data_IF_076592531288
#
_entry.id   IF_076592531288
#
_cell.length_a   1.000
_cell.length_b   1.000
_cell.length_c   1.000
_cell.angle_alpha   90.00
_cell.angle_beta   90.00
_cell.angle_gamma   90.00
#
_symmetry.space_group_name_H-M   'P 1'
#
loop_
_entity.id
_entity.type
_entity.pdbx_description
1 polymer ?
#
# COMPACT_ATOMS: atom_id res chain seq x y z
N UNK A 1 -5.78 14.75 -8.28
CA UNK A 1 -6.02 15.64 -6.76
C UNK A 1 -6.98 14.93 -6.19
N UNK A 2 -6.95 14.39 -4.58
CA UNK A 2 -7.65 13.96 -3.80
C UNK A 2 -9.08 14.89 -3.42
N UNK A 3 -10.14 14.57 -3.91
CA UNK A 3 -10.91 15.41 -3.61
C UNK A 3 -11.23 15.62 -2.10
N UNK A 4 -11.64 16.82 -2.08
CA UNK A 4 -11.83 17.97 -0.81
C UNK A 4 -13.75 18.21 -0.88
N UNK A 5 -13.98 18.18 0.25
CA UNK A 5 -15.46 19.02 1.08
C UNK A 5 -15.38 20.22 0.19
N UNK A 6 -16.43 20.18 -0.81
CA UNK A 6 -16.91 21.74 -1.66
C UNK A 6 -18.52 22.03 -0.81
N UNK A 7 -18.48 22.90 -0.53
CA UNK A 7 -19.61 23.48 -0.10
C UNK A 7 -19.90 25.00 0.03
N UNK A 8 -20.93 25.66 0.22
CA UNK A 8 -20.94 26.97 0.55
C UNK A 8 -22.60 27.26 1.28
N UNK A 9 -23.04 27.76 1.34
CA UNK A 9 -24.27 28.59 2.29
C UNK A 9 -24.88 28.13 0.88
N UNK A 10 -25.18 28.25 -0.02
CA UNK A 10 -25.68 27.87 -1.29
C UNK A 10 -26.13 26.36 -1.89
N UNK A 11 -25.87 25.80 -0.61
CA UNK A 11 -25.55 24.33 -0.98
C UNK A 11 -24.83 24.10 -0.42
N UNK A 12 -24.74 22.90 0.52
CA UNK A 12 -23.89 21.84 1.46
C UNK A 12 -24.40 20.46 1.62
N UNK A 13 -23.91 19.43 1.73
CA UNK A 13 -23.85 17.99 1.79
C UNK A 13 -23.71 17.74 3.44
N UNK A 14 -24.81 17.18 4.33
CA UNK A 14 -24.21 17.32 5.66
C UNK A 14 -24.67 15.44 5.87
N UNK A 15 -23.66 14.84 6.62
CA UNK A 15 -23.81 13.59 6.39
C UNK A 15 -24.06 13.29 7.63
N UNK A 16 -24.74 12.29 8.07
CA UNK A 16 -24.62 11.41 9.44
C UNK A 16 -23.87 11.03 9.79
N UNK A 17 -22.77 10.37 9.06
CA UNK A 17 -21.58 9.86 9.67
C UNK A 17 -20.41 10.75 10.20
N UNK A 18 -19.96 9.85 11.39
CA UNK A 18 -19.21 11.13 12.13
C UNK A 18 -18.18 11.17 10.95
N UNK A 19 -17.09 12.67 11.47
CA UNK A 19 -15.87 12.84 10.64
C UNK A 19 -15.36 11.70 10.67
N UNK A 20 -14.48 11.33 9.19
CA UNK A 20 -13.49 10.28 9.06
C UNK A 20 -14.24 8.54 9.02
N UNK A 21 -15.76 9.03 9.23
CA UNK A 21 -16.08 7.26 8.42
C UNK A 21 -15.58 6.76 7.73
N UNK A 22 -15.50 5.33 7.40
CA UNK A 22 -15.27 4.58 6.19
C UNK A 22 -16.60 3.69 5.70
N UNK A 23 -17.14 3.54 4.65
CA UNK A 23 -17.92 2.63 4.91
C UNK A 23 -17.50 1.44 3.50
N UNK A 24 -18.52 0.68 3.53
CA UNK A 24 -17.76 -0.83 2.95
C UNK A 24 -18.79 -1.06 1.47
N UNK A 25 -18.59 -1.13 0.69
CA UNK A 25 -19.34 -1.91 -0.34
C UNK A 25 -20.92 -2.25 0.42
N UNK A 26 -22.40 -1.80 -0.14
CA UNK A 26 -23.69 -2.81 0.59
C UNK A 26 -23.96 -1.75 1.67
N UNK A 27 -23.14 -0.61 2.31
CA UNK A 27 -24.04 0.40 3.24
C UNK A 27 -24.77 1.44 2.72
N UNK A 28 -25.49 1.83 3.47
CA UNK A 28 -26.34 3.04 3.21
C UNK A 28 -25.65 4.32 3.86
N UNK A 29 -25.66 5.45 2.90
CA UNK A 29 -25.10 6.89 3.12
C UNK A 29 -26.30 7.41 3.47
N UNK A 30 -26.31 7.91 4.31
CA UNK A 30 -27.59 9.05 5.21
C UNK A 30 -27.11 10.29 5.41
N UNK A 31 -27.88 11.04 5.34
CA UNK A 31 -27.58 12.95 5.13
C UNK A 31 -28.91 13.34 4.47
N UNK A 32 -28.00 14.75 4.85
CA UNK A 32 -28.72 16.06 3.91
C UNK A 32 -28.34 16.72 3.13
N UNK A 33 -28.64 17.24 2.08
CA UNK A 33 -28.94 18.85 0.81
C UNK A 33 -29.74 19.62 1.93
N UNK A 34 -28.51 21.25 1.90
CA UNK A 34 -28.81 21.60 2.92
C UNK A 34 -28.78 22.90 1.84
N UNK A 35 -29.51 23.65 1.97
CA UNK A 35 -29.75 25.18 1.37
C UNK A 35 -29.61 26.18 2.59
N UNK A 36 -29.22 27.34 2.96
CA UNK A 36 -28.78 28.77 3.56
C UNK A 36 -29.18 29.63 2.89
N UNK A 37 -28.61 30.16 1.72
CA UNK A 37 -28.95 31.14 1.35
C UNK A 37 -30.48 31.57 0.38
N UNK A 38 -30.90 32.59 0.57
CA UNK A 38 -31.96 33.13 0.47
C UNK A 38 -31.96 32.92 -1.36
N UNK A 39 -33.43 32.87 -1.70
CA UNK A 39 -33.78 32.27 -2.69
C UNK A 39 -35.50 32.30 -2.80
N UNK A 40 -36.40 32.89 -4.06
CA UNK A 40 -37.66 32.87 -4.13
C UNK A 40 -37.59 32.50 -6.21
N UNK A 41 -37.98 31.01 -5.84
CA UNK A 41 -38.38 30.43 -7.45
C UNK A 41 -39.26 29.96 -7.51
N UNK A 42 -40.31 29.75 -8.62
CA UNK A 42 -41.17 28.62 -8.93
C UNK A 42 -40.71 27.46 -9.48
N UNK A 43 -39.64 27.22 -10.11
CA UNK A 43 -39.29 26.01 -10.15
C UNK A 43 -37.52 25.73 -10.05
N UNK A 44 -37.57 24.72 -8.80
CA UNK A 44 -36.12 24.38 -8.41
C UNK A 44 -36.18 22.95 -8.70
N UNK A 45 -34.95 22.35 -9.14
CA UNK A 45 -34.44 21.21 -8.66
C UNK A 45 -33.43 20.75 -8.48
N UNK A 46 -33.52 19.78 -7.18
CA UNK A 46 -32.70 19.77 -6.89
C UNK A 46 -32.06 17.51 -6.64
N UNK A 47 -30.66 17.24 -7.14
CA UNK A 47 -29.86 16.58 -7.43
C UNK A 47 -28.97 15.82 -7.09
N UNK A 48 -29.15 14.38 -6.65
CA UNK A 48 -27.99 14.29 -5.84
C UNK A 48 -26.75 13.34 -6.55
N UNK A 49 -25.77 13.31 -6.91
CA UNK A 49 -25.46 12.00 -7.66
C UNK A 49 -24.29 11.27 -6.52
N UNK A 50 -24.58 9.29 -6.46
CA UNK A 50 -23.26 8.92 -5.82
C UNK A 50 -22.35 8.40 -7.11
N UNK A 51 -20.84 9.03 -7.31
CA UNK A 51 -19.97 9.22 -7.63
C UNK A 51 -18.54 8.30 -7.33
N UNK A 52 -18.36 6.97 -8.56
CA UNK A 52 -17.23 6.93 -7.98
C UNK A 52 -16.35 6.68 -9.21
N UNK A 53 -14.80 7.00 -9.34
CA UNK A 53 -13.71 7.38 -10.29
C UNK A 53 -12.27 6.50 -10.14
N UNK A 54 -11.95 6.32 -11.06
CA UNK A 54 -10.28 5.84 -11.28
C UNK A 54 -9.57 6.79 -12.11
N UNK A 55 -9.13 7.52 -11.28
CA UNK A 55 -8.46 8.78 -12.10
C UNK A 55 -6.67 8.02 -11.87
N UNK A 56 -5.82 8.05 -13.41
CA UNK A 56 -4.92 7.90 -13.55
C UNK A 56 -3.52 8.92 -14.30
N UNK A 57 -2.34 9.53 -13.23
CA UNK A 57 -1.84 10.30 -14.89
C UNK A 57 -0.67 10.19 -14.42
N UNK A 58 0.45 10.69 -15.70
CA UNK A 58 1.90 10.34 -16.01
C UNK A 58 2.07 11.85 -16.00
N UNK A 59 3.18 12.41 -15.56
CA UNK A 59 3.54 13.84 -16.00
C UNK A 59 5.09 13.64 -15.57
N UNK A 60 5.97 14.03 -17.27
CA UNK A 60 7.53 14.25 -17.30
C UNK A 60 7.72 14.80 -18.63
N UNK A 61 9.39 15.23 -17.98
CA UNK A 61 9.90 15.83 -19.13
C UNK A 61 9.97 14.81 -20.65
N UNK A 62 9.45 15.72 -21.54
CA UNK A 62 9.59 14.57 -22.75
C UNK A 62 11.15 14.25 -23.47
N UNK A 63 11.72 13.04 -23.13
CA UNK A 63 12.46 12.61 -24.16
C UNK A 63 11.82 12.00 -25.24
N UNK A 64 11.86 12.30 -26.93
CA UNK A 64 11.16 12.28 -28.10
C UNK A 64 10.93 10.23 -28.43
N UNK A 65 10.03 9.84 -28.34
CA UNK A 65 9.68 8.85 -28.47
C UNK A 65 9.10 7.73 -27.02
N UNK A 66 8.75 8.45 -25.73
CA UNK A 66 7.86 7.56 -25.26
C UNK A 66 6.52 7.70 -24.84
N UNK A 67 5.77 8.63 -25.85
CA UNK A 67 4.28 8.78 -25.63
C UNK A 67 3.66 9.08 -27.16
N UNK A 68 2.36 8.78 -27.04
CA UNK A 68 1.33 9.12 -28.15
C UNK A 68 1.70 10.59 -28.70
N UNK A 69 2.51 11.19 -29.14
CA UNK A 69 3.14 12.50 -30.24
C UNK A 69 1.60 12.88 -30.50
N UNK A 70 1.26 13.84 -29.52
CA UNK A 70 0.59 15.23 -29.67
C UNK A 70 1.91 16.50 -31.19
N UNK A 71 1.72 16.78 -31.79
CA UNK A 71 2.81 16.86 -32.51
C UNK A 71 3.20 18.43 -32.50
N UNK A 72 3.39 19.30 -31.39
CA UNK A 72 3.41 20.21 -30.97
C UNK A 72 4.08 20.33 -29.52
N UNK A 73 5.57 20.58 -29.85
CA UNK A 73 6.61 21.18 -28.78
C UNK A 73 6.99 20.06 -28.20
N UNK A 74 8.27 20.49 -27.45
CA UNK A 74 9.10 20.02 -26.69
C UNK A 74 8.54 20.75 -24.90
N UNK A 75 7.28 20.31 -24.44
CA UNK A 75 6.89 20.83 -23.17
C UNK A 75 6.85 19.27 -22.61
N UNK A 76 6.56 19.51 -21.18
CA UNK A 76 6.27 18.43 -20.18
C UNK A 76 4.90 17.88 -20.48
N UNK A 77 5.11 16.37 -20.79
CA UNK A 77 3.94 15.53 -21.31
C UNK A 77 3.30 14.81 -20.14
N UNK A 78 1.87 15.62 -20.50
CA UNK A 78 1.48 14.76 -19.24
C UNK A 78 -0.11 14.11 -19.80
N UNK A 79 0.24 12.38 -19.60
CA UNK A 79 -1.14 11.48 -19.89
C UNK A 79 -2.06 11.31 -19.04
N UNK A 80 -3.64 11.55 -18.64
CA UNK A 80 -4.25 10.98 -17.68
C UNK A 80 -5.52 10.49 -18.55
N UNK A 81 -5.77 9.48 -17.62
CA UNK A 81 -7.22 8.88 -17.87
C UNK A 81 -7.97 8.60 -16.67
N UNK A 82 -9.64 9.17 -16.68
CA UNK A 82 -10.44 8.74 -15.88
C UNK A 82 -11.44 7.98 -16.78
N UNK A 83 -12.18 7.19 -15.69
CA UNK A 83 -12.80 6.08 -16.04
C UNK A 83 -13.97 6.25 -14.75
N UNK A 84 -15.11 6.04 -14.97
CA UNK A 84 -16.12 6.26 -13.55
C UNK A 84 -16.52 4.97 -13.47
N UNK A 85 -16.51 4.60 -12.22
CA UNK A 85 -16.87 3.47 -11.09
C UNK A 85 -17.92 2.98 -11.08
N UNK A 86 -19.14 4.08 -11.17
CA UNK A 86 -20.68 4.60 -10.19
C UNK A 86 -20.73 5.89 -10.40
N UNK A 87 -21.53 5.59 -10.73
CA UNK A 87 -22.92 6.41 -11.12
C UNK A 87 -24.27 6.47 -10.96
N UNK A 88 -24.67 6.87 -9.92
CA UNK A 88 -25.90 6.60 -9.54
C UNK A 88 -26.31 8.31 -9.41
N UNK A 89 -28.16 8.30 -9.57
CA UNK A 89 -28.63 9.84 -9.54
C UNK A 89 -29.85 9.58 -8.75
N UNK A 90 -30.09 10.45 -8.30
CA UNK A 90 -30.77 10.77 -7.31
C UNK A 90 -31.66 12.17 -7.09
N UNK A 91 -33.00 12.59 -7.73
CA UNK A 91 -33.90 13.43 -7.64
C UNK A 91 -34.35 13.48 -6.34
N UNK A 92 -33.63 14.53 -6.09
CA UNK A 92 -34.31 14.94 -4.41
C UNK A 92 -35.67 15.62 -3.93
N UNK A 93 -35.82 16.72 -5.09
CA UNK A 93 -36.31 17.84 -5.04
C UNK A 93 -36.95 18.55 -5.90
N UNK A 94 -37.92 18.79 -6.87
CA UNK A 94 -38.38 19.17 -7.84
C UNK A 94 -39.88 20.26 -7.19
N UNK A 95 -39.99 21.59 -7.78
CA UNK A 95 -40.88 22.43 -7.65
C UNK A 95 -40.51 23.88 -7.16
N UNK A 96 -41.56 24.43 -6.37
CA UNK A 96 -40.88 25.95 -5.88
C UNK A 96 -39.91 25.75 -4.86
N UNK A 97 -39.37 27.18 -4.86
CA UNK A 97 -38.13 27.00 -3.09
C UNK A 97 -37.87 28.48 -2.88
N UNK A 98 -38.48 29.11 -1.57
CA UNK A 98 -38.13 29.89 -0.90
C UNK A 98 -37.84 29.87 0.16
N UNK A 99 -36.91 30.90 0.61
CA UNK A 99 -35.71 30.98 1.69
C UNK A 99 -35.66 32.05 1.82
N UNK A 100 -36.45 33.02 2.82
CA UNK A 100 -36.37 34.76 2.85
C UNK A 100 -34.75 35.17 2.96
N UNK A 101 -34.83 36.27 3.35
CA UNK A 101 -33.27 37.22 3.79
C UNK A 101 -33.51 36.43 5.49
N UNK A 102 -32.70 35.66 6.13
CA UNK A 102 -32.49 35.52 7.62
C UNK A 102 -33.40 34.47 8.08
N UNK A 103 -34.53 33.70 6.65
CA UNK A 103 -35.10 32.38 6.93
C UNK A 103 -34.41 31.19 7.75
N UNK A 104 -35.14 30.36 8.18
CA UNK A 104 -35.03 28.97 8.43
C UNK A 104 -34.32 28.51 7.22
N UNK A 105 -33.20 27.39 7.20
CA UNK A 105 -32.27 26.86 6.09
C UNK A 105 -33.64 25.44 5.16
N UNK A 106 -33.50 25.30 4.90
CA UNK A 106 -33.69 24.36 3.67
C UNK A 106 -33.14 22.78 3.26
N UNK A 107 -33.81 21.78 4.29
CA UNK A 107 -32.56 20.79 3.95
C UNK A 107 -33.73 19.35 3.75
N UNK A 108 -33.21 18.94 2.45
CA UNK A 108 -33.47 17.66 1.64
C UNK A 108 -32.74 16.24 2.10
N UNK A 109 -33.48 15.24 2.59
CA UNK A 109 -33.00 14.39 3.25
C UNK A 109 -32.72 13.36 2.02
N UNK A 110 -31.33 12.42 2.55
CA UNK A 110 -30.88 11.83 1.31
C UNK A 110 -30.33 10.32 2.04
N UNK A 111 -31.09 8.99 1.16
CA UNK A 111 -30.45 7.97 1.82
C UNK A 111 -30.01 7.12 0.58
N UNK A 112 -28.84 6.51 0.27
CA UNK A 112 -28.02 5.96 -1.10
C UNK A 112 -27.23 4.71 -0.76
N UNK A 113 -27.48 3.56 -1.25
CA UNK A 113 -26.82 2.63 -1.41
C UNK A 113 -25.94 2.60 -2.47
N UNK A 114 -24.87 2.12 -1.27
CA UNK A 114 -23.42 2.32 -2.34
C UNK A 114 -23.05 0.46 -2.54
N UNK A 115 -23.74 0.20 -4.08
CA UNK A 115 -23.94 -0.81 -4.45
C UNK A 115 -22.83 -2.12 -4.57
N UNK A 116 -22.73 -3.16 -4.31
CA UNK A 116 -21.50 -4.30 -4.26
C UNK A 116 -21.08 -4.18 -5.27
N UNK A 117 -21.52 -4.18 -6.31
CA UNK A 117 -21.40 -4.62 -7.97
C UNK A 117 -21.14 -3.71 -8.44
N UNK A 118 -20.11 -2.92 -9.38
CA UNK A 118 -19.84 -2.31 -10.64
C UNK A 118 -20.74 -2.50 -11.16
N UNK A 119 -21.54 -1.42 -12.05
CA UNK A 119 -22.82 -1.23 -13.26
C UNK A 119 -22.16 -1.72 -14.57
N UNK A 120 -22.49 -2.99 -14.67
CA UNK A 120 -22.27 -4.22 -15.89
C UNK A 120 -21.95 -3.48 -17.17
N UNK A 121 -22.31 -2.42 -17.88
CA UNK A 121 -22.97 -2.00 -18.99
C UNK A 121 -22.03 -0.40 -19.07
N UNK A 122 -21.22 0.18 -18.50
CA UNK A 122 -20.50 1.35 -18.86
C UNK A 122 -19.36 1.17 -19.93
N UNK A 123 -18.97 -0.13 -20.06
CA UNK A 123 -17.25 -0.76 -20.31
C UNK A 123 -17.44 -1.13 -21.78
N UNK A 124 -17.66 -0.14 -22.82
CA UNK A 124 -16.97 -1.04 -23.86
C UNK A 124 -15.78 -1.16 -24.24
N UNK A 125 -15.79 -3.03 -25.08
CA UNK A 125 -14.44 -3.14 -25.42
C UNK A 125 -13.27 -3.93 -24.76
N UNK A 126 -13.26 -3.60 -23.62
CA UNK A 126 -12.68 -4.20 -22.51
C UNK A 126 -13.12 -4.96 -21.11
N UNK A 127 -12.91 -6.02 -21.79
CA UNK A 127 -13.60 -7.12 -21.38
C UNK A 127 -13.01 -7.58 -19.75
N UNK A 128 -13.23 -6.78 -18.68
CA UNK A 128 -12.50 -7.09 -17.20
C UNK A 128 -13.74 -6.94 -16.18
N UNK A 129 -14.37 -8.05 -16.01
CA UNK A 129 -15.57 -8.16 -14.83
C UNK A 129 -14.68 -8.19 -13.71
N UNK A 130 -14.56 -6.89 -13.32
CA UNK A 130 -14.68 -6.77 -11.81
C UNK A 130 -15.73 -6.74 -11.17
N UNK A 131 -15.73 -7.66 -10.00
CA UNK A 131 -17.25 -7.82 -9.42
C UNK A 131 -17.49 -7.02 -8.30
N UNK A 132 -16.60 -6.46 -7.74
CA UNK A 132 -16.43 -5.44 -6.34
C UNK A 132 -16.26 -4.02 -7.10
N UNK A 133 -16.07 -3.00 -5.77
CA UNK A 133 -16.34 -1.22 -5.95
C UNK A 133 -14.58 -1.65 -5.36
N UNK A 134 -13.67 -1.22 -5.84
CA UNK A 134 -12.22 -1.53 -4.80
C UNK A 134 -12.36 0.33 -3.73
N UNK A 135 -11.30 -0.54 -2.81
CA UNK A 135 -11.42 0.60 -1.80
C UNK A 135 -10.68 2.16 -2.36
N UNK A 136 -10.94 3.24 -1.91
CA UNK A 136 -10.80 4.58 -1.95
C UNK A 136 -9.10 4.28 -1.48
N UNK A 137 -8.34 4.89 -2.60
CA UNK A 137 -6.73 4.84 -3.03
C UNK A 137 -6.23 6.19 -3.01
N UNK A 138 -5.23 7.05 -2.65
CA UNK A 138 -4.14 7.80 -3.33
C UNK A 138 -2.54 7.33 -3.29
N UNK A 139 -2.16 7.40 -4.83
CA UNK A 139 -1.33 6.60 -4.61
C UNK A 139 -0.26 8.02 -5.66
N UNK A 140 0.77 8.37 -4.76
CA UNK A 140 1.67 9.59 -5.61
C UNK A 140 3.36 8.50 -5.77
N UNK A 141 3.82 9.08 -6.64
CA UNK A 141 5.03 8.57 -6.80
C UNK A 141 6.00 9.26 -8.03
N UNK A 142 6.93 9.56 -7.58
CA UNK A 142 8.20 10.37 -8.09
C UNK A 142 9.83 9.31 -8.48
N UNK A 143 9.82 9.47 -9.73
CA UNK A 143 11.13 9.13 -10.52
C UNK A 143 11.96 10.23 -11.20
N UNK A 144 12.58 10.73 -10.67
CA UNK A 144 13.09 12.05 -11.50
C UNK A 144 12.64 13.16 -11.46
N UNK A 145 12.51 13.15 -12.58
CA UNK A 145 11.41 14.48 -13.34
C UNK A 145 9.82 13.74 -13.74
N UNK A 146 9.69 12.69 -13.12
CA UNK A 146 8.22 12.03 -13.72
C UNK A 146 7.70 11.69 -12.65
N UNK A 147 6.47 11.84 -12.42
CA UNK A 147 5.44 12.00 -11.72
C UNK A 147 4.24 11.19 -12.19
N UNK A 148 4.15 10.05 -11.16
CA UNK A 148 2.99 9.15 -11.56
C UNK A 148 2.14 9.09 -10.37
N UNK A 149 0.51 9.29 -10.43
CA UNK A 149 -0.71 9.41 -9.73
C UNK A 149 -1.73 8.60 -9.97
N UNK A 150 -1.95 7.59 -8.91
CA UNK A 150 -3.27 6.89 -9.44
C UNK A 150 -4.21 6.97 -7.96
N UNK A 151 -5.95 7.40 -8.64
CA UNK A 151 -6.72 7.75 -7.61
C UNK A 151 -8.05 6.78 -7.47
N UNK A 152 -8.49 6.04 -6.74
CA UNK A 152 -9.69 5.74 -6.58
C UNK A 152 -10.48 6.87 -5.33
N UNK A 153 -11.64 7.06 -5.90
CA UNK A 153 -12.18 8.30 -5.12
C UNK A 153 -13.87 7.87 -5.13
N UNK A 154 -14.14 8.14 -4.39
CA UNK A 154 -15.75 7.94 -3.81
C UNK A 154 -16.59 9.18 -3.39
N UNK A 155 -17.86 9.93 -4.15
CA UNK A 155 -17.64 10.99 -3.45
C UNK A 155 -19.35 11.34 -3.78
N UNK A 156 -20.23 11.89 -3.12
CA UNK A 156 -21.59 12.57 -2.81
C UNK A 156 -21.51 14.40 -3.72
N UNK A 157 -21.69 14.33 -4.92
CA UNK A 157 -22.32 15.62 -5.75
C UNK A 157 -23.96 16.13 -5.77
N UNK A 158 -24.14 17.42 -4.67
CA UNK A 158 -25.34 17.61 -4.88
C UNK A 158 -25.49 18.86 -5.88
N UNK A 159 -26.55 19.14 -6.57
CA UNK A 159 -26.74 20.15 -7.61
C UNK A 159 -28.03 20.65 -7.24
N UNK A 160 -28.14 21.83 -7.14
CA UNK A 160 -29.11 22.41 -7.39
C UNK A 160 -29.48 23.55 -8.03
N UNK A 161 -30.20 23.42 -9.30
CA UNK A 161 -30.72 24.41 -10.43
C UNK A 161 -31.84 25.10 -10.80
N UNK A 162 -32.33 25.97 -11.37
CA UNK A 162 -32.97 26.89 -10.83
C UNK A 162 -32.88 28.16 -11.84
N UNK A 163 -34.07 28.69 -12.24
CA UNK A 163 -34.56 29.95 -12.96
C UNK A 163 -34.65 30.88 -12.16
N UNK A 164 -33.60 32.40 -12.53
CA UNK A 164 -33.55 33.54 -11.88
C UNK A 164 -33.16 35.10 -12.50
N UNK A 165 -34.75 35.51 -12.08
CA UNK A 165 -34.60 37.05 -13.32
C UNK A 165 -33.21 37.88 -13.12
N UNK A 166 -32.64 38.25 -14.04
CA UNK A 166 -31.50 39.00 -14.29
C UNK A 166 -31.77 40.20 -14.34
N UNK A 167 -30.77 41.22 -14.60
CA UNK A 167 -31.04 42.79 -14.46
C UNK A 167 -31.81 43.05 -15.27
N UNK A 168 -31.83 42.43 -16.49
CA UNK A 168 -32.35 42.64 -18.14
C UNK A 168 -33.53 41.68 -17.88
N UNK A 169 -34.34 41.40 -16.92
CA UNK A 169 -35.66 40.85 -16.53
C UNK A 169 -35.83 39.52 -17.47
N UNK A 170 -34.69 39.11 -17.97
CA UNK A 170 -34.22 37.58 -18.75
C UNK A 170 -34.13 36.19 -17.50
N UNK A 171 -34.67 35.73 -18.06
CA UNK A 171 -34.42 33.99 -16.88
C UNK A 171 -33.37 33.59 -17.31
N UNK A 172 -31.94 33.45 -16.13
CA UNK A 172 -30.71 33.10 -16.46
C UNK A 172 -30.44 31.99 -14.83
N UNK A 173 -30.36 30.87 -15.84
CA UNK A 173 -30.32 29.58 -15.38
C UNK A 173 -29.00 29.63 -14.07
N UNK A 174 -29.34 29.65 -12.65
CA UNK A 174 -28.20 29.29 -12.00
C UNK A 174 -28.36 27.85 -11.21
N UNK A 175 -26.97 27.38 -11.38
CA UNK A 175 -26.55 26.38 -10.92
C UNK A 175 -25.41 26.25 -9.79
N UNK A 176 -25.65 25.48 -8.46
CA UNK A 176 -24.88 25.41 -7.71
C UNK A 176 -24.44 23.74 -7.49
N UNK A 177 -23.30 23.78 -6.86
CA UNK A 177 -22.93 22.39 -6.61
C UNK A 177 -22.03 22.35 -5.08
N UNK A 178 -21.89 21.28 -4.74
CA UNK A 178 -21.84 20.36 -3.43
C UNK A 178 -21.06 19.78 -3.22
N UNK A 179 -20.21 19.07 -2.98
CA UNK A 179 -19.17 17.77 -2.94
C UNK A 179 -18.59 17.11 -1.61
N UNK A 180 -19.24 16.08 -1.35
CA UNK A 180 -18.89 15.19 -0.06
C UNK A 180 -17.77 14.35 -0.45
N UNK A 181 -16.66 13.70 -0.55
CA UNK A 181 -16.08 12.71 0.02
C UNK A 181 -15.78 11.51 0.50
N UNK A 182 -16.38 10.42 0.00
CA UNK A 182 -16.75 9.25 0.70
C UNK A 182 -15.65 7.82 0.65
N UNK A 183 -15.09 7.61 1.57
CA UNK A 183 -13.58 6.53 1.90
C UNK A 183 -14.30 5.09 1.96
N UNK A 184 -14.29 4.58 0.85
CA UNK A 184 -14.72 3.04 0.94
C UNK A 184 -13.43 2.02 1.25
N UNK A 185 -13.46 1.47 2.44
CA UNK A 185 -12.79 0.16 2.68
C UNK A 185 -12.47 -0.61 1.37
N UNK A 186 -11.30 -1.02 1.74
CA UNK A 186 -11.01 -2.25 0.50
C UNK A 186 -11.73 -3.56 1.41
N UNK A 187 -12.89 -4.17 0.18
CA UNK A 187 -13.45 -5.45 0.62
C UNK A 187 -12.40 -6.71 0.52
N UNK A 188 -12.67 -7.78 1.81
CA UNK A 188 -11.61 -9.22 1.85
C UNK A 188 -12.33 -9.79 0.21
N UNK A 189 -11.47 -10.00 -0.22
CA UNK A 189 -11.87 -10.24 -1.51
C UNK A 189 -11.40 -12.01 -1.24
N UNK A 190 -10.68 -12.77 -0.36
CA UNK A 190 -10.67 -13.94 0.39
C UNK A 190 -10.83 -14.14 0.94
N UNK A 191 -11.59 -15.09 1.66
CA UNK A 191 -11.39 -15.42 3.28
C UNK A 191 -10.12 -15.80 4.00
N UNK A 192 -9.57 -15.18 4.68
CA UNK A 192 -7.93 -15.80 5.22
C UNK A 192 -8.27 -17.42 6.26
N UNK A 193 -7.72 -18.28 5.21
CA UNK A 193 -7.62 -19.28 5.79
C UNK A 193 -6.36 -19.51 7.00
N UNK A 194 -5.31 -20.08 6.82
CA UNK A 194 -3.83 -19.38 6.80
C UNK A 194 -2.67 -18.46 5.81
N UNK A 195 -1.37 -18.44 6.67
CA UNK A 195 -0.23 -17.35 6.05
C UNK A 195 0.76 -18.40 5.36
N UNK A 196 0.58 -18.40 4.05
CA UNK A 196 1.15 -18.45 3.12
C UNK A 196 2.81 -18.51 3.26
N UNK A 197 3.35 -19.36 3.13
CA UNK A 197 4.79 -19.05 3.47
C UNK A 197 5.71 -19.01 1.99
N UNK A 198 6.95 -18.13 2.26
CA UNK A 198 7.84 -18.85 1.23
C UNK A 198 8.98 -18.67 1.89
N UNK A 199 9.76 -19.62 1.46
CA UNK A 199 11.64 -19.70 2.36
C UNK A 199 12.57 -18.93 0.97
N UNK A 200 13.68 -18.10 1.59
CA UNK A 200 14.90 -17.94 1.28
C UNK A 200 16.04 -18.62 1.91
N UNK A 201 17.11 -18.94 0.97
CA UNK A 201 18.24 -19.48 1.62
C UNK A 201 19.18 -18.48 0.84
N UNK A 202 20.51 -18.69 2.00
CA UNK A 202 21.93 -17.82 2.08
C UNK A 202 23.13 -18.43 2.32
N UNK A 203 23.38 -19.05 1.79
CA UNK A 203 25.06 -20.11 1.93
C UNK A 203 25.86 -18.66 2.41
N UNK A 204 26.86 -18.73 3.36
CA UNK A 204 28.09 -18.19 3.82
C UNK A 204 28.78 -18.92 4.58
N UNK A 205 30.23 -17.99 4.76
CA UNK A 205 31.14 -18.76 5.01
C UNK A 205 31.88 -17.73 5.87
N UNK A 206 32.50 -18.47 7.41
CA UNK A 206 33.15 -17.13 7.86
C UNK A 206 34.94 -18.50 8.56
N UNK A 207 35.91 -17.38 8.32
CA UNK A 207 37.15 -17.96 8.17
C UNK A 207 37.65 -17.36 9.66
N UNK A 208 37.63 -17.96 10.46
CA UNK A 208 38.22 -17.56 11.83
C UNK A 208 38.96 -18.46 12.96
N UNK A 209 39.98 -18.12 13.53
CA UNK A 209 40.48 -18.65 14.53
C UNK A 209 39.68 -19.11 15.68
N UNK A 210 38.79 -17.93 16.16
CA UNK A 210 37.77 -17.77 17.23
C UNK A 210 36.75 -19.15 16.62
N UNK A 211 36.46 -19.89 15.65
CA UNK A 211 36.11 -20.99 15.65
C UNK A 211 36.55 -22.44 16.38
N UNK A 212 37.72 -22.24 17.06
CA UNK A 212 38.22 -23.31 17.51
C UNK A 212 37.39 -23.54 19.11
N UNK A 213 37.24 -24.60 19.59
CA UNK A 213 36.62 -24.71 20.90
C UNK A 213 37.54 -24.09 22.23
N UNK A 214 38.87 -24.22 21.92
CA UNK A 214 40.12 -23.92 23.03
C UNK A 214 40.44 -22.62 22.81
N UNK A 215 39.85 -21.44 21.80
CA UNK A 215 40.16 -20.47 21.64
C UNK A 215 39.32 -19.03 22.26
N UNK A 216 37.86 -19.90 22.33
CA UNK A 216 36.72 -19.14 22.87
C UNK A 216 36.34 -17.76 22.47
N UNK A 217 35.90 -17.03 23.15
CA UNK A 217 35.63 -15.41 23.09
C UNK A 217 37.14 -14.80 23.07
N UNK A 218 38.11 -15.31 23.75
CA UNK A 218 39.10 -14.70 23.86
C UNK A 218 40.29 -13.73 22.74
N UNK A 219 40.95 -12.69 23.30
CA UNK A 219 41.53 -11.93 21.81
C UNK A 219 42.66 -13.10 21.34
N UNK A 220 42.56 -12.57 19.85
CA UNK A 220 43.44 -13.59 18.59
C UNK A 220 44.38 -12.97 19.23
N UNK A 221 45.68 -13.43 19.27
CA UNK A 221 47.13 -13.68 19.22
C UNK A 221 47.50 -12.89 18.11
N UNK A 222 48.39 -11.77 18.56
CA UNK A 222 49.18 -11.20 16.69
C UNK A 222 49.34 -12.48 15.99
N UNK A 223 49.82 -13.39 16.09
CA UNK A 223 50.27 -14.28 15.20
C UNK A 223 48.97 -14.67 14.34
N UNK A 224 47.49 -15.36 14.95
CA UNK A 224 46.53 -15.41 14.56
C UNK A 224 45.88 -14.78 13.57
N UNK A 225 45.84 -13.33 14.39
CA UNK A 225 45.44 -12.37 13.27
C UNK A 225 46.26 -11.75 11.73
N UNK A 226 47.39 -12.04 12.04
CA UNK A 226 47.71 -12.74 10.82
C UNK A 226 47.58 -13.37 9.98
N UNK A 227 47.93 -14.64 10.48
CA UNK A 227 47.09 -15.66 9.72
C UNK A 227 45.98 -15.23 9.23
N UNK A 228 44.72 -14.94 9.70
CA UNK A 228 43.76 -14.98 9.20
C UNK A 228 43.89 -13.75 8.12
N UNK A 229 44.42 -12.49 8.07
CA UNK A 229 44.52 -11.88 7.65
C UNK A 229 45.24 -12.24 6.12
N UNK A 230 45.76 -13.03 6.15
CA UNK A 230 47.03 -13.81 5.14
C UNK A 230 46.27 -14.92 4.42
N UNK A 231 45.10 -15.15 5.01
CA UNK A 231 44.52 -16.44 3.99
C UNK A 231 44.67 -18.01 4.67
N UNK A 232 45.81 -18.34 5.38
CA UNK A 232 46.26 -19.38 5.55
C UNK A 232 45.41 -20.20 5.38
N UNK A 233 46.10 -21.44 4.74
CA UNK A 233 44.82 -22.36 5.16
C UNK A 233 44.65 -23.56 6.65
N UNK A 234 45.48 -22.82 7.55
CA UNK A 234 45.15 -22.84 8.81
C UNK A 234 44.23 -22.65 9.87
N UNK A 235 43.77 -21.54 8.86
CA UNK A 235 42.69 -21.05 9.74
C UNK A 235 41.42 -22.06 9.45
N UNK A 236 40.76 -21.95 10.17
CA UNK A 236 39.51 -22.73 10.24
C UNK A 236 38.55 -22.26 9.35
N UNK A 237 37.67 -22.87 8.61
CA UNK A 237 36.56 -22.10 7.75
C UNK A 237 35.40 -22.84 8.46
N UNK A 238 34.17 -22.20 8.42
CA UNK A 238 32.71 -22.52 8.99
C UNK A 238 32.33 -22.00 7.76
N UNK A 239 31.39 -23.24 6.90
CA UNK A 239 30.08 -22.81 6.29
C UNK A 239 28.98 -23.54 6.91
N UNK A 240 28.06 -22.19 6.51
CA UNK A 240 26.67 -22.34 7.15
C UNK A 240 25.84 -21.77 5.73
N UNK A 241 24.67 -22.32 6.12
CA UNK A 241 23.34 -21.89 5.75
C UNK A 241 22.27 -21.31 6.30
N UNK A 242 21.59 -20.20 5.98
CA UNK A 242 20.82 -19.39 6.52
C UNK A 242 19.35 -19.52 5.90
N UNK A 243 18.45 -19.87 6.61
CA UNK A 243 16.78 -20.27 5.56
C UNK A 243 16.26 -19.07 6.50
N UNK A 244 15.55 -17.94 5.90
CA UNK A 244 14.41 -17.03 6.06
C UNK A 244 12.81 -17.78 5.51
N UNK A 245 12.00 -17.60 6.19
CA UNK A 245 11.33 -18.23 6.30
C UNK A 245 10.11 -16.75 6.28
N UNK A 246 9.17 -16.37 5.31
CA UNK A 246 8.64 -15.40 5.57
C UNK A 246 6.82 -15.46 5.03
N UNK A 247 5.78 -15.06 5.63
CA UNK A 247 4.54 -14.51 5.15
C UNK A 247 4.15 -14.16 3.58
N UNK A 248 3.65 -14.98 2.89
CA UNK A 248 3.55 -14.51 1.15
C UNK A 248 1.67 -14.35 1.17
N UNK A 249 1.26 -14.37 2.36
CA UNK A 249 -0.29 -13.64 2.61
C UNK A 249 -0.01 -13.62 4.17
N UNK A 250 -0.68 -12.29 4.17
CA UNK A 250 -0.96 -11.30 5.41
C UNK A 250 -2.47 -10.99 5.24
N UNK A 251 -3.40 -11.20 6.38
CA UNK A 251 -4.36 -10.33 6.28
C UNK A 251 -4.22 -8.83 7.10
N UNK A 252 -4.47 -7.63 7.10
CA UNK A 252 -4.07 -6.54 7.81
C UNK A 252 -5.23 -6.97 8.91
N UNK A 253 -4.89 -6.52 10.32
CA UNK A 253 -5.36 -6.84 11.52
C UNK A 253 -5.83 -7.51 12.31
N UNK A 254 -5.22 -9.16 10.97
CA UNK A 254 -5.40 -10.02 12.35
C UNK A 254 -5.00 -10.49 13.42
N UNK A 255 -5.80 -10.81 14.16
CA UNK A 255 -4.95 -11.16 15.40
C UNK A 255 -3.57 -12.14 15.81
N UNK A 256 -3.20 -13.00 14.90
CA UNK A 256 -2.15 -13.96 14.33
C UNK A 256 -0.94 -13.35 14.22
N UNK A 257 0.35 -14.15 15.13
CA UNK A 257 1.59 -13.44 14.84
C UNK A 257 1.77 -13.91 13.12
N UNK A 258 2.59 -12.64 12.85
CA UNK A 258 3.17 -12.97 11.79
C UNK A 258 4.50 -14.04 11.78
N UNK A 259 4.16 -15.18 10.93
CA UNK A 259 5.37 -16.12 10.88
C UNK A 259 6.75 -15.98 10.19
N UNK A 260 7.03 -15.16 11.00
CA UNK A 260 8.79 -15.14 10.29
C UNK A 260 10.23 -15.90 11.33
N UNK A 261 10.13 -16.93 10.54
CA UNK A 261 11.20 -18.11 11.19
C UNK A 261 12.44 -18.03 10.36
N UNK A 262 13.40 -18.27 11.09
CA UNK A 262 14.80 -18.28 10.96
C UNK A 262 15.52 -19.29 11.35
N UNK A 263 16.13 -20.24 10.52
CA UNK A 263 16.98 -21.25 10.59
C UNK A 263 18.24 -21.01 10.29
N UNK A 264 19.82 -21.84 11.01
CA UNK A 264 20.96 -21.46 10.61
C UNK A 264 21.34 -22.68 11.19
N UNK A 265 21.58 -23.24 10.15
CA UNK A 265 22.10 -24.71 10.05
C UNK A 265 23.80 -24.84 8.97
N UNK A 266 24.41 -25.90 9.92
CA UNK A 266 26.00 -25.80 9.66
C UNK A 266 26.36 -26.61 8.23
N UNK A 267 26.95 -26.20 7.35
CA UNK A 267 27.20 -26.81 5.76
C UNK A 267 27.95 -27.94 6.08
N UNK A 268 28.15 -28.62 4.83
CA UNK A 268 28.54 -30.05 4.86
C UNK A 268 30.15 -29.71 4.80
N UNK A 269 30.49 -28.50 4.05
CA UNK A 269 32.09 -28.48 3.49
C UNK A 269 32.74 -27.53 4.47
N UNK A 270 32.49 -27.95 6.14
CA UNK A 270 32.53 -27.13 6.94
C UNK A 270 34.28 -27.81 7.41
N UNK A 271 35.25 -27.25 7.37
CA UNK A 271 36.70 -27.89 8.14
C UNK A 271 36.38 -28.81 9.44
N UNK A 272 37.04 -29.89 8.91
CA UNK A 272 37.12 -30.95 9.87
C UNK A 272 37.46 -30.86 11.57
N UNK A 273 37.76 -29.91 11.64
CA UNK A 273 38.52 -29.52 12.95
C UNK A 273 36.97 -29.16 13.99
N UNK A 274 36.47 -28.47 13.54
CA UNK A 274 35.18 -27.55 13.42
C UNK A 274 33.70 -28.43 13.35
N UNK A 275 33.49 -29.75 12.51
CA UNK A 275 32.65 -30.39 11.79
C UNK A 275 31.82 -30.86 13.11
N UNK A 276 31.92 -31.07 14.31
CA UNK A 276 30.99 -31.57 15.34
C UNK A 276 30.62 -31.12 16.49
N UNK A 277 31.58 -29.42 16.57
CA UNK A 277 31.35 -28.76 17.53
C UNK A 277 30.27 -27.64 17.34
N UNK A 278 29.50 -27.72 18.58
CA UNK A 278 27.86 -27.09 18.70
C UNK A 278 28.52 -25.37 18.70
N UNK A 279 27.70 -24.81 17.70
CA UNK A 279 28.36 -23.14 17.18
C UNK A 279 27.22 -22.24 17.89
N UNK A 280 27.35 -21.32 18.35
CA UNK A 280 26.42 -20.24 18.25
C UNK A 280 26.36 -19.54 17.05
N UNK A 281 25.43 -18.87 16.83
CA UNK A 281 25.62 -17.30 16.20
C UNK A 281 24.17 -16.75 17.00
N UNK A 282 24.82 -15.06 16.55
CA UNK A 282 23.73 -13.73 17.16
C UNK A 282 23.33 -13.27 16.23
N UNK A 283 21.64 -13.43 16.01
CA UNK A 283 20.91 -11.79 15.77
C UNK A 283 20.76 -10.86 16.58
N UNK A 284 21.73 -10.01 15.28
CA UNK A 284 22.15 -8.73 15.95
C UNK A 284 21.66 -7.53 15.47
N UNK A 285 20.67 -7.52 14.63
CA UNK A 285 19.47 -6.53 13.87
C UNK A 285 18.52 -7.13 12.79
N UNK A 286 17.13 -6.54 12.99
CA UNK A 286 16.64 -7.12 12.26
C UNK A 286 15.48 -5.93 12.14
N UNK A 287 15.20 -5.59 10.66
CA UNK A 287 14.33 -4.19 10.07
C UNK A 287 13.09 -5.18 9.50
N UNK A 288 12.21 -4.84 9.12
CA UNK A 288 10.84 -5.08 8.58
C UNK A 288 10.57 -3.56 7.70
N UNK A 289 10.25 -4.25 6.44
CA UNK A 289 9.58 -2.84 5.69
C UNK A 289 8.37 -3.54 4.56
N UNK A 290 7.22 -2.41 4.14
CA UNK A 290 6.26 -3.32 3.50
C UNK A 290 6.81 -2.48 1.79
N UNK A 291 6.80 -2.72 1.19
CA UNK A 291 7.24 -1.82 -0.34
C UNK A 291 6.21 -2.45 -1.41
N UNK A 292 5.39 -1.22 -1.51
CA UNK A 292 3.96 -1.22 -2.07
C UNK A 292 4.17 -0.46 -3.55
N UNK A 293 4.09 -1.63 -4.82
CA UNK A 293 4.04 -1.28 -5.93
C UNK A 293 3.19 -1.05 -6.86
N UNK A 294 2.88 0.12 -7.59
CA UNK A 294 0.86 0.69 -7.82
C UNK A 294 2.27 0.77 -9.36
N UNK A 295 1.10 0.02 -9.98
CA UNK A 295 1.06 -0.40 -11.64
C UNK A 295 0.29 0.44 -12.47
N UNK A 296 0.23 1.39 -13.30
CA UNK A 296 -0.78 2.21 -14.03
C UNK A 296 -0.85 2.25 -15.40
N UNK A 297 -2.00 1.55 -15.93
CA UNK A 297 -1.66 1.39 -17.42
C UNK A 297 -2.65 2.84 -17.95
N UNK A 298 -2.13 3.17 -19.11
CA UNK A 298 -3.02 4.63 -19.87
C UNK A 298 -3.37 4.35 -21.26
N UNK A 299 -4.14 4.53 -21.44
CA UNK A 299 -5.08 4.87 -22.98
C UNK A 299 -4.07 4.76 -23.69
N UNK A 300 -3.56 3.36 -25.01
CA UNK A 300 -2.80 3.78 -25.85
C UNK A 300 -1.71 2.64 -26.00
N UNK A 301 -1.58 1.99 -24.66
CA UNK A 301 -0.50 0.85 -24.70
C UNK A 301 -1.16 -0.23 -25.21
N UNK A 302 -0.62 -1.31 -26.05
CA UNK A 302 -0.41 -2.64 -26.60
C UNK A 302 -0.32 -3.48 -25.67
N UNK A 303 -1.43 -4.05 -24.77
CA UNK A 303 -1.42 -5.10 -24.34
C UNK A 303 -0.52 -6.50 -24.99
N UNK A 304 0.64 -7.25 -24.22
CA UNK A 304 0.52 -8.63 -24.13
C UNK A 304 2.01 -9.30 -23.67
N UNK A 305 3.27 -8.31 -23.62
CA UNK A 305 4.39 -9.28 -23.25
C UNK A 305 4.67 -8.81 -21.96
N UNK A 306 4.36 -7.89 -20.66
CA UNK A 306 4.65 -7.67 -19.34
C UNK A 306 4.05 -8.02 -18.03
N UNK A 307 2.94 -8.36 -18.03
CA UNK A 307 1.98 -8.44 -17.05
C UNK A 307 1.81 -9.44 -16.02
N UNK A 308 3.02 -10.50 -16.92
CA UNK A 308 2.74 -11.71 -16.13
C UNK A 308 4.22 -11.81 -15.35
N UNK A 309 5.10 -11.70 -15.63
CA UNK A 309 6.32 -11.85 -14.73
C UNK A 309 6.43 -10.58 -13.60
N UNK A 310 6.91 -11.59 -12.52
CA UNK A 310 7.24 -11.00 -10.93
C UNK A 310 8.71 -10.82 -11.55
N UNK A 311 9.02 -9.71 -11.70
CA UNK A 311 10.04 -9.08 -12.07
C UNK A 311 10.79 -8.83 -10.41
N UNK A 312 12.06 -9.78 -9.94
CA UNK A 312 12.47 -9.89 -8.86
C UNK A 312 13.40 -8.66 -8.86
N UNK A 313 13.38 -7.78 -9.49
CA UNK A 313 14.02 -5.81 -9.76
C UNK A 313 12.78 -5.31 -10.20
N UNK A 314 12.57 -4.44 -8.85
CA UNK A 314 11.73 -3.04 -9.42
C UNK A 314 13.29 -2.13 -10.20
N UNK A 315 13.85 -2.65 -10.87
CA UNK A 315 14.59 -1.53 -11.98
C UNK A 315 14.21 -2.22 -13.17
N UNK A 316 13.57 -3.94 -13.61
CA UNK A 316 12.92 -3.53 -14.77
C UNK A 316 11.82 -3.73 -15.26
N UNK A 317 10.78 -2.74 -15.18
CA UNK A 317 9.70 -2.33 -15.67
C UNK A 317 9.97 -1.45 -17.12
N UNK A 318 9.24 -2.74 -17.99
CA UNK A 318 9.11 -2.26 -19.42
C UNK A 318 8.67 -1.32 -20.11
N UNK A 319 9.50 0.10 -20.42
CA UNK A 319 8.98 1.48 -20.31
C UNK A 319 8.31 1.74 -21.42
N UNK A 320 7.58 1.01 -21.91
CA UNK A 320 6.46 1.84 -23.24
C UNK A 320 5.01 1.78 -22.82
N UNK A 321 4.40 1.11 -21.80
CA UNK A 321 3.38 0.77 -21.59
C UNK A 321 2.40 0.94 -20.95
N UNK A 322 3.44 0.73 -19.57
CA UNK A 322 2.86 0.57 -18.37
C UNK A 322 3.78 1.78 -17.31
N UNK A 323 3.20 2.80 -16.51
CA UNK A 323 4.01 3.19 -15.55
C UNK A 323 3.49 2.59 -14.29
N UNK A 324 4.46 2.74 -13.53
CA UNK A 324 4.59 2.47 -11.58
C UNK A 324 5.34 3.26 -11.61
N UNK A 325 5.14 3.49 -9.66
CA UNK A 325 5.73 3.52 -9.15
C UNK A 325 5.82 2.55 -7.62
N UNK A 326 6.83 3.01 -7.08
CA UNK A 326 6.61 2.20 -5.55
C UNK A 326 7.09 3.13 -4.28
N UNK A 327 7.00 2.87 -3.37
CA UNK A 327 6.30 3.49 -1.93
C UNK A 327 6.96 1.89 -1.01
N UNK A 328 7.90 2.90 0.03
CA UNK A 328 8.88 2.08 0.67
C UNK A 328 7.98 2.84 2.29
N UNK A 329 7.24 1.52 3.16
CA UNK A 329 7.19 1.83 4.46
C UNK A 329 8.37 1.04 5.32
N UNK A 330 8.76 1.81 5.91
CA UNK A 330 9.67 0.69 7.48
C UNK A 330 8.41 0.72 8.21
N UNK A 331 8.71 -0.58 8.85
CA UNK A 331 7.55 -0.87 10.20
C UNK A 331 8.01 -0.83 11.42
N UNK A 332 9.38 0.21 11.35
CA UNK A 332 10.28 0.53 12.73
C UNK A 332 10.78 -0.83 14.08
N UNK A 333 10.53 -1.74 13.59
CA UNK A 333 10.94 -3.05 14.20
C UNK A 333 12.65 -2.67 14.43
N UNK A 334 13.39 -2.24 13.74
CA UNK A 334 15.03 -2.42 13.78
C UNK A 334 15.29 -1.11 15.53
N UNK A 335 14.54 -0.46 15.63
CA UNK A 335 15.13 0.48 16.90
C UNK A 335 14.07 -0.30 18.08
N UNK A 336 12.95 -0.88 18.25
CA UNK A 336 12.31 -1.78 19.08
C UNK A 336 12.96 -2.86 19.48
N UNK A 337 13.55 -3.61 18.72
CA UNK A 337 14.25 -5.36 19.19
C UNK A 337 15.46 -4.52 19.98
N UNK A 338 16.61 -3.82 19.40
CA UNK A 338 17.83 -2.69 19.79
C UNK A 338 17.25 -2.65 20.98
N UNK A 339 16.03 -2.45 22.11
CA UNK A 339 16.15 -1.82 23.58
C UNK A 339 15.59 -2.92 24.48
N UNK A 340 15.58 -3.87 23.33
CA UNK A 340 14.86 -5.59 24.28
C UNK A 340 16.31 -5.91 25.50
N UNK A 341 15.79 -6.20 26.47
CA UNK A 341 16.82 -6.94 27.28
C UNK A 341 17.58 -8.41 26.88
N UNK A 342 16.90 -8.68 26.38
CA UNK A 342 17.45 -9.80 25.65
C UNK A 342 18.06 -10.22 24.44
N UNK A 343 18.36 -8.91 23.88
CA UNK A 343 18.53 -8.79 22.47
C UNK A 343 20.31 -8.79 22.60
N UNK A 344 21.16 -8.72 21.67
CA UNK A 344 20.70 -10.42 20.48
C UNK A 344 20.27 -10.99 21.17
N UNK A 345 20.41 -11.57 19.97
CA UNK A 345 19.67 -13.10 20.30
C UNK A 345 20.72 -14.24 20.05
N UNK A 346 20.76 -15.16 20.92
CA UNK A 346 21.75 -16.34 20.49
C UNK A 346 21.14 -17.50 19.74
N UNK A 347 21.68 -18.26 18.75
CA UNK A 347 21.12 -19.30 18.37
C UNK A 347 21.82 -20.08 17.84
N UNK A 348 21.66 -21.54 18.46
CA UNK A 348 22.32 -22.43 18.12
C UNK A 348 22.33 -23.16 16.94
N UNK A 349 23.45 -22.90 16.19
CA UNK A 349 23.51 -23.73 14.77
C UNK A 349 22.66 -25.13 14.68
N UNK A 350 22.04 -25.45 13.72
CA UNK A 350 20.90 -27.01 13.61
C UNK A 350 20.28 -27.36 14.87
N UNK A 351 20.56 -26.66 15.94
CA UNK A 351 18.77 -26.96 17.00
C UNK A 351 17.95 -26.18 16.40
N UNK A 352 16.74 -26.49 16.27
CA UNK A 352 16.14 -25.68 15.81
C UNK A 352 15.48 -24.28 15.04
N UNK A 353 14.75 -23.68 15.09
CA UNK A 353 13.72 -22.65 14.27
C UNK A 353 13.19 -21.37 15.44
N UNK A 354 13.89 -20.02 14.83
CA UNK A 354 13.74 -18.99 15.55
C UNK A 354 12.59 -18.24 14.89
N UNK A 355 11.39 -18.61 15.97
CA UNK A 355 10.17 -17.68 15.14
C UNK A 355 10.21 -16.25 16.09
N UNK A 356 10.78 -15.24 14.93
CA UNK A 356 10.61 -14.23 15.90
C UNK A 356 9.69 -13.26 15.52
N UNK A 357 8.18 -13.82 14.76
CA UNK A 357 6.79 -13.54 14.70
C UNK A 357 6.58 -13.62 16.19
N UNK A 358 6.53 -14.92 16.75
CA UNK A 358 5.84 -15.48 18.02
C UNK A 358 6.72 -14.80 19.43
N UNK A 359 8.22 -15.03 18.73
CA UNK A 359 9.03 -14.32 20.37
C UNK A 359 8.44 -12.82 20.23
N UNK A 360 8.09 -12.17 19.19
CA UNK A 360 8.25 -10.15 19.39
C UNK A 360 6.18 -10.63 19.55
N UNK A 361 5.63 -11.56 19.38
CA UNK A 361 4.40 -11.24 19.42
C UNK A 361 4.16 -10.24 18.31
N UNK A 362 4.25 -10.35 16.85
CA UNK A 362 4.33 -9.52 15.67
C UNK A 362 2.83 -9.57 15.59
N UNK A 363 1.86 -8.22 14.99
CA UNK A 363 0.96 -8.04 14.41
C UNK A 363 0.94 -7.32 13.19
N UNK A 364 0.73 -7.35 12.22
CA UNK A 364 0.73 -6.20 11.13
C UNK A 364 -1.04 -5.53 11.25
N UNK A 365 -0.92 -4.49 11.19
CA UNK A 365 -2.25 -3.73 10.81
C UNK A 365 -2.59 -2.77 10.27
N UNK A 366 -3.44 -2.06 9.86
CA UNK A 366 -3.82 -1.12 8.67
C UNK A 366 -2.83 0.16 8.59
N UNK A 367 -2.25 0.44 9.95
CA UNK A 367 -1.53 2.05 9.88
C UNK A 367 -0.13 1.76 10.19
N UNK A 368 0.37 0.25 10.56
CA UNK A 368 1.58 -0.04 10.53
C UNK A 368 1.91 -1.68 11.72
N UNK A 369 2.98 -1.89 12.56
CA UNK A 369 3.40 -3.00 13.09
C UNK A 369 2.89 -2.82 14.77
N UNK A 370 2.40 -3.63 15.34
CA UNK A 370 2.97 -4.08 16.77
C UNK A 370 3.26 -5.13 17.17
N UNK A 371 4.34 -4.86 18.51
CA UNK A 371 5.28 -5.59 19.20
C UNK A 371 4.68 -5.94 20.40
N UNK A 372 4.83 -7.17 21.24
CA UNK A 372 4.17 -7.47 22.23
C UNK A 372 2.98 -6.03 22.75
N UNK A 373 1.88 -6.29 22.15
CA UNK A 373 0.64 -5.49 22.34
C UNK A 373 0.78 -4.28 22.24
N UNK A 374 2.37 -3.02 22.51
CA UNK A 374 2.88 -2.63 22.12
C UNK A 374 2.65 -1.76 20.21
N UNK A 375 2.23 -0.85 20.05
CA UNK A 375 1.99 -0.15 18.63
C UNK A 375 3.29 0.57 18.40
N UNK A 376 4.00 0.17 17.10
CA UNK A 376 4.83 0.92 16.57
C UNK A 376 4.76 2.44 16.32
N UNK A 377 5.77 3.30 15.52
CA UNK A 377 5.37 4.18 15.01
C UNK A 377 3.88 4.09 13.90
N UNK A 378 3.38 5.41 13.40
CA UNK A 378 2.18 4.84 13.15
C UNK A 378 2.78 5.23 11.67
N UNK A 379 2.24 4.70 10.98
CA UNK A 379 2.54 4.47 9.15
C UNK A 379 1.67 5.22 8.12
N UNK A 380 1.60 5.13 6.86
CA UNK A 380 0.43 5.26 6.00
C UNK A 380 -0.19 4.58 6.15
N UNK A 381 -1.54 4.60 5.98
CA UNK A 381 -2.15 3.00 5.35
C UNK A 381 -1.45 2.31 4.59
N UNK A 382 -1.36 0.95 5.29
CA UNK A 382 -0.62 -0.02 4.10
C UNK A 382 -2.19 -0.66 2.75
N UNK A 383 -1.89 0.00 2.13
CA UNK A 383 -2.64 -0.66 0.45
C UNK A 383 -3.00 -1.99 0.67
N UNK A 384 -3.97 -3.01 0.69
CA UNK A 384 -4.19 -4.25 0.21
C UNK A 384 -3.71 -4.23 -1.55
N UNK A 385 -3.52 -5.93 -1.53
CA UNK A 385 -2.89 -6.07 -3.11
C UNK A 385 -4.08 -6.39 -3.84
N UNK A 386 -4.25 -5.41 -4.96
CA UNK A 386 -5.39 -5.89 -6.09
C UNK A 386 -5.45 -5.05 -7.08
N UNK A 387 -6.16 -5.71 -8.40
CA UNK A 387 -6.20 -5.27 -9.37
C UNK A 387 -7.67 -5.03 -9.87
N UNK A 388 -7.53 -3.48 -10.26
CA UNK A 388 -8.60 -3.20 -11.08
C UNK A 388 -8.31 -1.99 -12.29
N UNK A 389 -9.23 -2.67 -13.30
CA UNK A 389 -9.29 -1.99 -14.48
C UNK A 389 -7.79 -1.44 -14.67
N UNK A 390 -7.51 -0.52 -14.61
CA UNK A 390 -6.26 0.12 -15.06
C UNK A 390 -4.72 0.53 -14.25
N UNK A 391 -5.23 -0.11 -12.79
CA UNK A 391 -4.50 -0.05 -11.71
C UNK A 391 -4.14 -1.35 -10.86
N UNK A 392 -3.06 -1.52 -10.71
CA UNK A 392 -2.51 -2.80 -9.48
C UNK A 392 -1.68 -2.69 -8.81
N UNK A 393 -2.20 -3.08 -7.38
CA UNK A 393 -1.30 -2.70 -6.71
C UNK A 393 -0.57 -4.14 -5.68
N UNK A 394 0.59 -4.04 -5.46
CA UNK A 394 1.25 -5.20 -5.28
C UNK A 394 2.32 -5.20 -4.59
N UNK A 395 2.36 -5.83 -3.22
CA UNK A 395 3.11 -5.40 -1.83
C UNK A 395 4.42 -6.41 -1.53
N UNK A 396 5.67 -6.48 -1.50
CA UNK A 396 6.80 -7.06 -0.91
C UNK A 396 6.93 -6.49 0.52
N UNK A 397 7.29 -7.47 1.25
CA UNK A 397 7.87 -7.90 2.47
C UNK A 397 9.37 -7.58 2.46
N UNK A 398 9.98 -6.98 2.92
CA UNK A 398 11.91 -6.80 3.08
C UNK A 398 12.09 -6.81 4.53
N UNK A 399 12.98 -7.84 4.38
CA UNK A 399 13.43 -7.96 6.07
C UNK A 399 14.94 -8.33 5.76
N UNK A 400 15.47 -7.00 6.74
CA UNK A 400 16.90 -7.51 6.61
C UNK A 400 17.21 -8.35 8.28
N UNK A 401 18.25 -9.34 7.92
CA UNK A 401 18.34 -9.81 9.50
C UNK A 401 20.19 -9.86 9.25
N UNK A 402 20.84 -8.96 10.02
CA UNK A 402 21.97 -9.45 10.81
C UNK A 402 22.50 -10.80 11.59
N UNK A 403 23.30 -11.38 10.97
CA UNK A 403 23.78 -12.84 11.73
C UNK A 403 25.20 -12.56 11.64
N UNK A 404 25.59 -12.58 13.15
CA UNK A 404 27.17 -12.89 13.49
C UNK A 404 27.57 -13.61 14.14
N UNK A 405 28.67 -14.55 13.38
CA UNK A 405 29.01 -15.53 13.67
C UNK A 405 30.52 -15.49 13.81
N UNK A 406 31.42 -15.91 14.55
CA UNK A 406 32.90 -15.72 15.20
C UNK A 406 33.07 -13.92 15.38
N UNK A 407 32.26 -13.28 16.28
CA UNK A 407 32.54 -11.90 15.49
C UNK A 407 32.49 -11.10 13.74
N UNK A 408 32.21 -12.28 13.23
CA UNK A 408 31.91 -11.29 11.56
C UNK A 408 30.08 -11.21 11.64
N UNK A 409 30.13 -10.07 10.90
CA UNK A 409 28.46 -10.02 10.65
C UNK A 409 27.93 -10.19 9.23
N UNK A 410 27.02 -10.88 8.87
CA UNK A 410 26.44 -10.81 7.98
C UNK A 410 24.76 -10.62 7.85
N UNK A 411 25.14 -9.55 6.90
CA UNK A 411 23.54 -8.95 6.52
C UNK A 411 22.81 -9.80 5.26
N UNK A 412 22.21 -10.41 5.74
CA UNK A 412 20.74 -11.35 4.68
C UNK A 412 19.61 -10.47 4.73
N UNK A 413 19.35 -9.99 3.38
CA UNK A 413 17.88 -9.47 3.00
C UNK A 413 17.48 -10.24 1.91
N UNK A 414 16.22 -10.09 2.47
CA UNK A 414 14.69 -11.18 1.66
C UNK A 414 14.06 -9.69 1.12
N UNK A 415 13.52 -10.21 0.29
CA UNK A 415 12.45 -9.34 -0.59
C UNK A 415 11.15 -10.51 -1.32
N UNK A 416 10.21 -10.57 -0.26
CA UNK A 416 9.19 -11.45 -0.87
C UNK A 416 7.84 -10.83 -1.33
N UNK A 417 7.33 -11.59 -2.56
CA UNK A 417 5.97 -10.70 -2.68
C UNK A 417 5.19 -11.37 -1.47
N UNK A 418 4.05 -10.21 -1.25
CA UNK A 418 3.27 -10.94 -0.71
C UNK A 418 1.52 -10.43 -0.53
N UNK A 419 0.97 -11.09 -0.74
CA UNK A 419 -0.66 -10.44 -0.97
C UNK A 419 -0.89 -10.91 0.51
N UNK A 420 -1.50 -8.81 0.65
CA UNK A 420 -1.86 -8.46 1.90
C UNK A 420 -3.40 -8.35 1.35
N UNK A 421 -3.88 -8.66 2.28
CA UNK A 421 -5.40 -8.80 1.96
C UNK A 421 -6.04 -7.79 3.24
N UNK A 422 -7.00 -7.31 2.99
CA UNK A 422 -7.90 -6.03 3.79
C UNK A 422 -8.05 -6.61 5.07
N UNK A 423 -8.26 -5.83 6.09
CA UNK A 423 -9.16 -5.82 7.60
C UNK A 423 -10.66 -6.47 7.16
N UNK A 424 -10.75 -7.45 8.21
CA UNK A 424 -12.44 -8.01 7.88
C UNK A 424 -13.20 -6.06 8.43
#
# INVERSE_FOLDING_TARGET
MPLVKVGSDALRIDLAAPEGWTFAPGDTVIGDVVRRSPIDTANADVKVFLRGRIQTSRSGAGTSGSFPTDPAGAGTQSVASEQILLAKHYPIFQGPLQIPEGGNPVSWSITTEITPDPPRRIFGKYDVLYDYLPGTINTVGRSGLATSTAWIDYFLEAELRYLQKGDSGRDIERKHTAIYPITLRHQPLQEFDEFGITQQTFQRKVRSHRLLPDVGLSNLSMRQRAQQRFGSSKVPELVFQVEIYTPSTIQLDNPAFLPLNLIIAQGTDTSKEIKNVHRTAWITSISLSIETCTFVKYHGASLEADYNQPTNSARSIPAKSVGGHSSIQDLYLKDTVRRMDNFPWEVSMGEGTVDIGSVLQMILHTDGLSVAGRRLEKVQPITPSFDVYNLRIINWLKMDVSVTVAEETFILSTRTPVTILAAE
#
